data_IF_821222587555
#
_entry.id   IF_821222587555
#
_cell.length_a   1.000
_cell.length_b   1.000
_cell.length_c   1.000
_cell.angle_alpha   90.00
_cell.angle_beta   90.00
_cell.angle_gamma   90.00
#
_symmetry.space_group_name_H-M   'P 1'
#
loop_
_entity.id
_entity.type
_entity.pdbx_description
1 polymer ?
#
# COMPACT_ATOMS: atom_id res chain seq x y z
N UNK A 1 -6.83 12.28 0.33
CA UNK A 1 -5.46 11.92 1.13
C UNK A 1 -5.27 12.09 2.54
N UNK A 2 -5.61 13.34 2.66
CA UNK A 2 -5.76 13.51 4.01
C UNK A 2 -6.09 12.98 5.61
N UNK A 3 -7.46 11.92 5.20
CA UNK A 3 -7.79 10.94 6.19
C UNK A 3 -7.12 10.01 5.89
N UNK A 4 -6.15 9.62 4.55
CA UNK A 4 -5.18 8.54 4.69
C UNK A 4 -4.09 9.02 5.83
N UNK A 5 -3.08 10.10 5.31
CA UNK A 5 -2.46 10.55 6.55
C UNK A 5 -2.78 10.39 7.84
N UNK A 6 -3.70 10.75 8.08
CA UNK A 6 -4.44 10.88 9.56
C UNK A 6 -4.99 9.88 10.30
N UNK A 7 -5.04 8.24 9.10
CA UNK A 7 -4.96 7.55 9.63
C UNK A 7 -3.87 6.67 10.06
N UNK A 8 -2.50 7.09 9.47
CA UNK A 8 -1.60 6.67 9.46
C UNK A 8 -0.82 7.37 10.76
N UNK A 9 -1.29 8.31 11.24
CA UNK A 9 -0.94 9.31 12.42
C UNK A 9 -1.28 9.22 13.66
N UNK A 10 -2.13 8.53 13.63
CA UNK A 10 -3.03 8.11 14.90
C UNK A 10 -2.12 7.51 15.81
N UNK A 11 -2.25 7.57 17.62
CA UNK A 11 -1.67 6.27 17.96
C UNK A 11 -2.53 5.02 17.50
N UNK A 12 -1.88 3.91 17.29
CA UNK A 12 -1.56 2.67 16.81
C UNK A 12 -2.14 3.09 15.42
N UNK A 13 -1.50 3.56 14.54
CA UNK A 13 -2.20 4.24 13.47
C UNK A 13 -1.62 2.76 12.30
N UNK A 14 -2.57 2.83 11.45
CA UNK A 14 -2.80 2.09 10.09
C UNK A 14 -0.79 1.94 9.87
N UNK A 15 -0.87 0.90 9.31
CA UNK A 15 0.62 0.67 8.92
C UNK A 15 0.62 -0.99 7.69
N UNK A 16 -0.36 -0.85 7.66
CA UNK A 16 -0.79 -2.02 6.39
C UNK A 16 -2.17 -1.37 5.46
N UNK A 17 -2.13 -1.62 4.22
CA UNK A 17 -2.74 -1.16 3.59
C UNK A 17 -4.55 -1.63 3.80
N UNK A 18 -4.42 -2.98 4.15
CA UNK A 18 -6.29 -3.05 4.58
C UNK A 18 -6.30 -2.44 6.14
N UNK A 19 -5.30 -1.84 6.66
CA UNK A 19 -5.46 -0.90 7.78
C UNK A 19 -6.03 0.34 7.47
N UNK A 20 -5.11 0.78 6.35
CA UNK A 20 -6.04 2.33 5.83
C UNK A 20 -7.61 2.12 5.22
N UNK A 21 -7.77 0.62 4.69
CA UNK A 21 -9.02 0.79 4.04
C UNK A 21 -10.03 0.48 5.04
N UNK A 22 -9.65 -0.31 6.09
CA UNK A 22 -10.53 -0.13 7.41
C UNK A 22 -11.25 1.22 8.12
N UNK A 23 -10.11 1.97 8.08
CA UNK A 23 -10.09 3.34 8.80
C UNK A 23 -10.78 4.58 7.70
N UNK A 24 -10.43 4.17 6.37
CA UNK A 24 -10.83 5.33 5.58
C UNK A 24 -11.92 4.73 4.39
N UNK A 25 -12.19 3.78 4.30
CA UNK A 25 -12.78 3.01 3.19
C UNK A 25 -12.07 3.22 1.39
N UNK A 26 -10.90 3.67 1.95
CA UNK A 26 -10.22 3.91 0.32
C UNK A 26 -10.40 2.88 -0.41
N UNK A 27 -10.72 2.52 -1.83
CA UNK A 27 -11.15 1.55 -2.60
C UNK A 27 -12.06 0.62 -2.35
N UNK A 28 -12.49 1.31 -1.57
CA UNK A 28 -14.41 0.38 -1.48
C UNK A 28 -15.22 0.87 -2.46
N UNK A 29 -15.24 1.68 -3.25
CA UNK A 29 -15.93 1.85 -4.16
C UNK A 29 -16.15 1.12 -5.22
N UNK A 30 -16.93 1.80 -6.66
CA UNK A 30 -17.16 0.79 -7.49
C UNK A 30 -16.12 0.09 -8.81
N UNK A 31 -15.13 1.06 -7.97
CA UNK A 31 -13.45 0.59 -8.61
C UNK A 31 -12.87 -0.32 -8.11
N UNK A 32 -13.36 -0.68 -7.07
CA UNK A 32 -12.63 -1.82 -5.91
C UNK A 32 -11.44 -2.13 -6.17
N UNK A 33 -10.56 -0.43 -5.93
CA UNK A 33 -9.04 -0.03 -5.76
C UNK A 33 -8.43 0.17 -6.51
N UNK A 34 -8.98 0.03 -7.66
CA UNK A 34 -7.86 -0.08 -9.59
C UNK A 34 -7.11 1.34 -9.33
N UNK A 35 -7.66 2.05 -9.05
CA UNK A 35 -6.67 3.39 -9.31
C UNK A 35 -6.52 4.07 -8.10
N UNK A 36 -6.38 3.77 -6.84
CA UNK A 36 -6.20 4.60 -5.40
C UNK A 36 -5.03 3.79 -4.87
N UNK A 37 -5.11 2.43 -5.46
CA UNK A 37 -4.22 1.56 -4.60
C UNK A 37 -2.20 2.34 -4.39
N UNK A 38 -2.29 2.96 -6.01
CA UNK A 38 -0.72 3.23 -6.05
C UNK A 38 -0.29 4.47 -5.19
N UNK A 39 -1.62 5.71 -5.24
CA UNK A 39 -1.41 6.58 -4.42
C UNK A 39 -1.26 6.02 -2.97
N UNK A 40 -2.47 5.00 -2.55
CA UNK A 40 -2.04 4.76 -1.26
C UNK A 40 -1.16 4.66 -0.53
N UNK A 41 -0.22 3.58 -1.47
CA UNK A 41 0.81 2.79 -1.17
C UNK A 41 1.70 4.05 -1.24
N UNK A 42 2.01 4.98 -1.83
CA UNK A 42 3.06 6.12 -1.88
C UNK A 42 2.94 7.00 -0.73
N UNK A 43 1.14 7.03 -0.27
CA UNK A 43 1.16 7.47 0.69
C UNK A 43 1.45 7.38 2.14
N UNK A 44 1.72 5.74 2.02
CA UNK A 44 2.11 4.69 3.25
C UNK A 44 3.53 4.78 3.15
N UNK A 45 4.48 4.86 2.30
CA UNK A 45 5.74 4.61 2.38
C UNK A 45 6.12 6.48 2.45
N UNK A 46 6.00 7.51 2.36
CA UNK A 46 5.84 8.93 2.55
C UNK A 46 5.86 8.62 4.43
N UNK A 47 4.70 8.09 5.08
CA UNK A 47 4.41 8.73 6.10
C UNK A 47 5.33 7.79 7.00
N UNK A 48 5.89 6.93 6.70
CA UNK A 48 6.39 5.73 7.76
C UNK A 48 8.05 5.32 7.17
N UNK A 49 8.53 6.31 6.02
CA UNK A 49 9.90 6.24 5.43
C UNK A 49 10.34 4.74 5.21
N UNK A 50 9.36 4.00 4.77
CA UNK A 50 9.35 1.91 3.90
C UNK A 50 9.43 2.20 2.66
N UNK A 51 10.31 1.25 1.99
CA UNK A 51 10.30 0.91 0.78
C UNK A 51 8.92 0.52 0.38
N UNK A 52 8.46 0.42 -1.34
CA UNK A 52 7.43 0.22 -1.81
C UNK A 52 7.34 -1.32 -1.40
N UNK A 53 8.71 -1.97 -1.38
CA UNK A 53 9.23 -3.23 -1.39
C UNK A 53 8.60 -4.14 -0.08
N UNK A 54 8.44 -3.15 0.96
CA UNK A 54 8.51 -3.27 2.56
C UNK A 54 6.98 -3.43 2.69
N UNK A 55 5.58 -2.70 2.01
CA UNK A 55 4.24 -2.60 1.63
C UNK A 55 3.59 -3.85 1.89
N UNK A 56 3.18 -4.04 2.74
CA UNK A 56 1.87 -4.62 3.20
C UNK A 56 0.55 -4.58 3.17
N UNK A 57 -0.14 -5.81 2.46
CA UNK A 57 -1.49 -6.30 2.62
C UNK A 57 -2.08 -5.72 4.04
N UNK A 58 -1.95 -7.50 4.33
CA UNK A 58 -2.65 -7.36 6.46
C UNK A 58 -1.33 -8.11 7.15
N UNK A 59 -0.01 -7.13 7.03
CA UNK A 59 1.26 -7.34 7.72
C UNK A 59 1.82 -8.97 7.59
N UNK A 60 2.61 -9.19 7.91
CA UNK A 60 3.55 -11.15 7.70
C UNK A 60 4.14 -10.62 6.33
N UNK A 61 4.24 -12.11 5.64
CA UNK A 61 4.77 -11.91 3.94
C UNK A 61 3.66 -11.47 2.73
N UNK A 62 3.00 -11.08 3.08
CA UNK A 62 1.73 -10.03 2.57
C UNK A 62 1.80 -9.11 1.83
N UNK A 63 3.39 -9.05 0.79
CA UNK A 63 3.78 -7.84 -0.14
C UNK A 63 3.00 -7.50 -1.18
N UNK A 64 2.73 -6.49 -1.13
CA UNK A 64 2.00 -5.60 -2.20
C UNK A 64 2.67 -5.72 -3.65
N UNK A 65 3.58 -5.53 -3.42
CA UNK A 65 5.17 -5.12 -4.63
C UNK A 65 6.16 -6.30 -4.05
N UNK A 66 6.12 -6.90 -5.48
CA UNK A 66 7.54 -7.23 -5.32
C UNK A 66 9.10 -7.01 -6.37
N UNK A 67 10.35 -7.52 -6.00
CA UNK A 67 11.37 -7.39 -6.56
C UNK A 67 10.95 -7.45 -8.31
N UNK A 68 10.81 -8.47 -8.64
CA UNK A 68 10.61 -9.25 -9.51
C UNK A 68 9.88 -8.16 -10.68
N UNK A 69 9.18 -7.13 -10.46
CA UNK A 69 8.66 -6.26 -10.79
C UNK A 69 9.52 -5.26 -11.35
N UNK A 70 10.49 -4.79 -10.76
CA UNK A 70 11.96 -3.82 -10.68
C UNK A 70 13.19 -4.70 -11.71
N UNK A 71 13.23 -5.78 -11.42
CA UNK A 71 14.30 -6.55 -11.96
C UNK A 71 13.94 -7.16 -13.60
N UNK A 72 12.43 -6.92 -14.00
CA UNK A 72 12.13 -6.95 -15.76
C UNK A 72 12.44 -6.73 -16.98
N UNK A 73 14.19 -5.68 -16.26
CA UNK A 73 14.83 -5.44 -17.19
C UNK A 73 15.67 -6.72 -18.26
N UNK A 74 15.48 -8.00 -17.26
CA UNK A 74 16.01 -9.53 -17.90
C UNK A 74 15.56 -10.79 -17.65
N UNK A 75 14.83 -11.33 -18.60
CA UNK A 75 14.33 -12.48 -17.57
C UNK A 75 12.76 -12.95 -18.45
N UNK A 76 12.88 -14.23 -19.41
CA UNK A 76 11.46 -14.39 -20.07
C UNK A 76 11.12 -14.82 -18.99
N UNK A 77 9.58 -14.89 -19.13
CA UNK A 77 8.80 -16.06 -18.93
C UNK A 77 7.50 -16.71 -19.34
N UNK A 78 7.84 -17.44 -19.42
CA UNK A 78 6.64 -18.95 -19.68
C UNK A 78 5.56 -18.97 -18.25
#
# INVERSE_FOLDING_TARGET
EAEIRASIRRPVGARTIDGIKRRTRTGMGRCQAGFCTPATIKILCEELGISPLEVTKFGGESKMLDRYLFDKGGGNHA
#
